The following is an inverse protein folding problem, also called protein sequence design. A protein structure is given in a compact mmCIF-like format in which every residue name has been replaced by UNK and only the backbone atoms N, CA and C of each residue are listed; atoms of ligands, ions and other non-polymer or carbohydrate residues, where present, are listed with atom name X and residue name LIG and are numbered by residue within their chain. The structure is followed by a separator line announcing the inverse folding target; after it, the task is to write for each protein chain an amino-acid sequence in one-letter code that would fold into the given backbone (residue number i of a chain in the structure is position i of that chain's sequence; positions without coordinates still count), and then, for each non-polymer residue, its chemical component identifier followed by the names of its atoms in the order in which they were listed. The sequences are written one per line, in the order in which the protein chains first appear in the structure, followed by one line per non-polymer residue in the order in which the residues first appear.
data_IF_017852188707
#
_entry.id   IF_017852188707
#
_cell.length_a   1.000
_cell.length_b   1.000
_cell.length_c   1.000
_cell.angle_alpha   90.00
_cell.angle_beta   90.00
_cell.angle_gamma   90.00
#
_symmetry.space_group_name_H-M   'P 1'
#
loop_
_entity.id
_entity.type
_entity.pdbx_description
1 polymer ?
#
# COMPACT_ATOMS: atom_id res chain seq x y z
N UNK A 1 13.70 -8.56 -1.51
CA UNK A 1 15.02 -7.62 -2.23
C UNK A 1 14.43 -6.80 -3.11
N UNK A 2 15.41 -6.04 -3.76
CA UNK A 2 15.14 -5.37 -5.10
C UNK A 2 14.92 -5.72 -6.06
N UNK A 3 15.04 -6.99 -5.98
CA UNK A 3 14.72 -7.92 -7.44
C UNK A 3 13.02 -8.56 -7.55
N UNK A 4 12.36 -7.98 -6.60
CA UNK A 4 11.16 -8.30 -6.50
C UNK A 4 10.23 -7.55 -6.72
N UNK A 5 10.51 -5.94 -6.71
CA UNK A 5 10.12 -4.81 -7.49
C UNK A 5 9.96 -4.93 -9.19
N UNK A 6 8.56 -4.67 -9.26
CA UNK A 6 8.12 -4.80 -11.06
C UNK A 6 9.57 -3.81 -11.86
N UNK A 7 9.62 -4.46 -13.16
CA UNK A 7 10.55 -3.52 -14.47
C UNK A 7 9.62 -2.58 -15.20
N UNK A 8 8.62 -2.98 -14.69
CA UNK A 8 7.44 -2.27 -16.14
C UNK A 8 6.36 -2.28 -15.08
N UNK A 9 5.47 -1.24 -15.90
CA UNK A 9 3.75 -1.53 -15.59
C UNK A 9 3.14 -2.41 -15.41
N UNK A 10 2.42 -2.71 -15.00
CA UNK A 10 1.79 -3.94 -14.59
C UNK A 10 0.07 -3.50 -14.17
N UNK A 11 -0.88 -4.62 -13.84
CA UNK A 11 -1.92 -4.60 -12.51
C UNK A 11 -1.80 -5.08 -11.43
N UNK A 12 -2.30 -4.74 -10.37
CA UNK A 12 -2.34 -5.80 -9.42
C UNK A 12 -3.89 -5.68 -9.19
N UNK A 13 -4.24 -7.12 -9.52
CA UNK A 13 -5.53 -7.61 -9.10
C UNK A 13 -5.79 -8.18 -7.74
N UNK A 14 -6.90 -7.60 -7.25
CA UNK A 14 -7.01 -8.11 -5.86
C UNK A 14 -8.61 -8.33 -5.44
N UNK A 15 -8.85 -8.68 -4.01
CA UNK A 15 -10.59 -8.77 -3.60
C UNK A 15 -10.45 -7.96 -2.50
N UNK A 16 -11.28 -7.17 -2.53
CA UNK A 16 -11.71 -6.13 -1.83
C UNK A 16 -12.31 -7.05 -0.49
N UNK A 17 -12.37 -6.02 0.90
CA UNK A 17 -13.78 -6.58 1.37
C UNK A 17 -15.19 -7.58 1.50
N UNK A 18 -15.35 -6.74 0.63
CA UNK A 18 -16.77 -6.71 0.12
C UNK A 18 -16.70 -7.53 -0.87
N UNK A 19 -15.78 -8.49 -1.29
CA UNK A 19 -15.77 -9.32 -1.96
C UNK A 19 -15.56 -9.43 -3.71
N UNK A 20 -14.91 -7.52 -3.92
CA UNK A 20 -15.43 -6.99 -5.35
C UNK A 20 -14.18 -7.78 -5.86
N UNK A 21 -13.61 -8.14 -7.24
CA UNK A 21 -12.68 -7.70 -7.79
C UNK A 21 -12.38 -6.67 -8.29
N UNK A 22 -10.92 -5.86 -7.62
CA UNK A 22 -10.59 -4.40 -7.67
C UNK A 22 -8.89 -4.76 -8.92
N UNK A 23 -8.34 -3.79 -9.30
CA UNK A 23 -7.32 -3.62 -9.74
C UNK A 23 -6.39 -2.48 -9.50
N UNK A 24 -5.49 -1.96 -9.30
CA UNK A 24 -4.58 -1.05 -8.96
C UNK A 24 -3.48 -0.86 -10.35
N UNK A 25 -3.37 -0.12 -10.96
CA UNK A 25 -2.37 0.50 -11.68
C UNK A 25 -0.45 0.12 -10.84
N UNK A 26 0.19 -0.86 -10.97
CA UNK A 26 1.79 -0.87 -10.84
C UNK A 26 2.49 0.10 -11.57
N UNK A 27 3.55 0.71 -11.19
CA UNK A 27 4.52 1.00 -11.93
C UNK A 27 4.96 0.60 -11.62
N UNK A 28 6.61 0.89 -12.63
CA UNK A 28 8.18 0.36 -12.45
C UNK A 28 8.49 0.82 -11.12
N UNK A 29 9.54 -0.01 -10.29
CA UNK A 29 9.65 0.25 -9.11
C UNK A 29 9.01 -0.36 -7.96
N UNK A 30 7.89 -0.70 -8.54
CA UNK A 30 6.79 -0.69 -6.95
C UNK A 30 6.45 -2.45 -7.13
N UNK A 31 5.55 -3.07 -6.01
CA UNK A 31 5.18 -4.13 -5.53
C UNK A 31 3.85 -3.83 -5.00
N UNK A 32 2.97 -4.27 -5.41
CA UNK A 32 1.73 -4.89 -4.77
C UNK A 32 1.52 -5.77 -3.90
N UNK A 33 0.95 -5.99 -2.94
CA UNK A 33 0.53 -7.27 -2.01
C UNK A 33 -1.04 -6.81 -1.06
N UNK A 34 -1.75 -7.79 -0.45
CA UNK A 34 -2.97 -7.50 0.61
C UNK A 34 -2.07 -7.79 1.73
N UNK A 35 -3.09 -7.23 3.03
CA UNK A 35 -2.71 -7.74 4.39
C UNK A 35 -4.18 -7.18 5.03
N UNK A 36 -4.91 -8.32 5.52
CA UNK A 36 -6.25 -8.10 5.99
C UNK A 36 -7.05 -7.64 4.54
N UNK A 37 -6.96 -7.91 3.80
CA UNK A 37 -7.95 -7.52 2.22
C UNK A 37 -7.54 -5.65 2.18
N UNK A 38 -6.79 -5.29 2.77
CA UNK A 38 -6.21 -3.93 2.43
C UNK A 38 -4.74 -3.55 1.62
N UNK A 39 -4.94 -3.09 0.54
CA UNK A 39 -3.85 -3.13 -0.37
C UNK A 39 -3.17 -2.62 -0.15
N UNK A 40 -1.84 -3.13 -0.16
CA UNK A 40 -0.58 -2.08 0.03
C UNK A 40 0.48 -2.16 -1.31
N UNK A 41 1.01 -1.10 -1.63
CA UNK A 41 2.10 -1.03 -2.46
C UNK A 41 3.00 -0.14 -1.74
N UNK A 42 3.97 -0.70 -2.22
CA UNK A 42 5.64 -0.40 -1.81
C UNK A 42 6.11 0.12 -3.32
N UNK A 43 6.66 1.33 -3.12
CA UNK A 43 7.51 2.06 -4.06
C UNK A 43 8.90 2.42 -3.84
N UNK A 44 9.96 2.28 -4.81
CA UNK A 44 11.16 2.69 -4.55
C UNK A 44 11.43 4.03 -4.43
N UNK A 45 11.47 5.19 -3.86
CA UNK A 45 12.09 6.39 -3.92
C UNK A 45 13.20 6.92 -2.98
N UNK A 46 13.10 7.87 -3.28
CA UNK A 46 14.39 8.75 -2.78
C UNK A 46 14.02 9.38 -1.25
N UNK A 47 12.99 9.08 -0.97
CA UNK A 47 11.98 9.68 0.24
C UNK A 47 11.34 8.76 0.82
N UNK A 48 11.60 8.41 2.04
CA UNK A 48 10.60 7.60 3.15
C UNK A 48 9.10 8.63 3.23
N UNK A 49 8.22 7.38 2.53
CA UNK A 49 6.63 8.00 3.42
C UNK A 49 5.98 7.08 3.45
N UNK A 50 4.54 7.33 4.29
CA UNK A 50 3.77 6.21 4.21
C UNK A 50 2.30 7.24 4.25
N UNK A 51 1.34 6.69 2.93
CA UNK A 51 0.01 7.20 3.03
C UNK A 51 -1.16 6.22 2.86
N UNK A 52 -1.81 6.88 3.35
CA UNK A 52 -3.04 5.66 3.47
C UNK A 52 -4.47 6.72 2.85
N UNK A 53 -4.80 5.88 1.68
CA UNK A 53 -5.79 6.62 1.36
C UNK A 53 -6.98 5.72 1.73
N UNK A 54 -8.19 6.42 2.26
CA UNK A 54 -9.25 6.30 3.23
C UNK A 54 -10.55 5.99 2.08
N UNK A 55 -11.46 5.18 2.01
CA UNK A 55 -12.59 4.94 1.40
C UNK A 55 -13.57 6.69 0.92
N UNK A 56 -13.65 7.12 1.78
CA UNK A 56 -14.31 8.70 1.60
C UNK A 56 -13.28 9.34 0.95
N UNK A 57 -12.00 9.01 -0.03
CA UNK A 57 -10.92 9.82 -0.99
C UNK A 57 -9.91 10.64 -0.20
N UNK A 58 -10.03 10.69 1.37
CA UNK A 58 -9.55 11.53 1.96
C UNK A 58 -7.72 10.80 2.06
N UNK A 59 -6.98 11.51 2.14
CA UNK A 59 -5.06 11.32 2.44
C UNK A 59 -4.96 11.69 3.88
N UNK A 60 -4.07 10.59 4.41
CA UNK A 60 -3.35 10.38 5.64
C UNK A 60 -1.68 10.63 5.41
N UNK A 61 -1.05 11.33 5.05
CA UNK A 61 0.12 11.28 4.96
C UNK A 61 1.20 11.10 6.34
N UNK A 62 2.20 10.26 6.62
CA UNK A 62 3.45 10.15 7.87
C UNK A 62 4.64 10.18 7.14
N UNK A 63 6.06 10.76 7.99
CA UNK A 63 7.07 11.06 7.67
C UNK A 63 7.95 9.60 8.31
N UNK A 64 7.03 8.98 9.27
CA UNK A 64 7.46 7.40 9.26
C UNK A 64 6.61 6.41 8.95
N UNK A 65 7.54 5.36 8.91
CA UNK A 65 6.50 4.07 8.13
C UNK A 65 6.15 3.02 9.28
N UNK A 66 5.44 4.11 10.59
CA UNK A 66 4.56 3.14 11.18
C UNK A 66 2.82 4.19 11.38
N UNK A 67 2.07 3.01 11.37
CA UNK A 67 0.32 3.33 11.70
C UNK A 67 0.42 3.75 12.83
N UNK A 68 -0.40 4.66 13.23
CA UNK A 68 -0.71 5.11 14.51
C UNK A 68 -2.14 3.82 14.94
N UNK A 69 -2.47 4.04 16.27
CA UNK A 69 -3.29 2.64 17.23
C UNK A 69 -4.85 2.32 16.01
N UNK A 70 -5.06 3.63 15.78
CA UNK A 70 -6.59 3.80 14.96
C UNK A 70 -6.50 3.43 13.80
N UNK A 71 -5.71 3.43 12.86
CA UNK A 71 -5.37 2.92 11.40
C UNK A 71 -5.15 1.77 11.80
N UNK A 72 -4.63 1.18 12.70
CA UNK A 72 -4.05 -0.07 12.72
C UNK A 72 -5.10 -1.07 12.73
N UNK A 73 -5.97 -0.84 13.73
CA UNK A 73 -7.24 -1.52 14.29
C UNK A 73 -8.14 -1.28 12.82
N UNK A 74 -8.57 -0.43 12.13
CA UNK A 74 -8.79 -0.49 11.20
C UNK A 74 -9.10 -1.67 9.95
N UNK A 75 -7.57 -2.06 9.78
CA UNK A 75 -6.88 -2.59 8.93
C UNK A 75 -7.31 -4.33 9.45
N UNK A 76 -7.11 -4.28 10.79
CA UNK A 76 -7.07 -5.94 11.35
C UNK A 76 -8.45 -6.10 11.49
N UNK A 77 -9.75 -5.13 11.64
CA UNK A 77 -10.82 -5.56 11.91
C UNK A 77 -11.53 -5.56 10.29
N UNK A 78 -10.72 -5.06 9.55
CA UNK A 78 -11.51 -5.17 8.05
C UNK A 78 -12.79 -4.30 8.37
N UNK A 79 -12.71 -2.63 8.77
CA UNK A 79 -13.65 -2.14 9.03
C UNK A 79 -14.30 -1.43 7.17
N UNK A 80 -13.16 -1.57 5.98
CA UNK A 80 -13.61 -0.97 4.93
C UNK A 80 -12.97 0.58 4.43
N UNK A 81 -12.51 0.96 5.56
CA UNK A 81 -12.07 2.42 5.66
C UNK A 81 -10.82 2.71 5.22
N UNK A 82 -9.92 1.44 5.34
CA UNK A 82 -8.89 2.47 4.44
C UNK A 82 -9.12 1.19 2.84
N UNK A 83 -8.87 2.15 2.29
CA UNK A 83 -8.98 1.83 0.55
C UNK A 83 -7.78 1.28 -0.02
N UNK A 84 -5.96 1.85 0.35
CA UNK A 84 -5.10 1.39 0.44
C UNK A 84 -3.99 2.05 1.11
N UNK A 85 -3.09 1.38 1.12
CA UNK A 85 -1.53 2.27 1.92
C UNK A 85 -0.81 2.19 0.55
N UNK A 86 -0.29 3.00 0.47
CA UNK A 86 1.31 3.29 -0.08
C UNK A 86 2.23 3.48 0.93
N UNK A 87 3.60 2.58 0.66
CA UNK A 87 5.07 3.30 1.28
C UNK A 87 5.94 2.88 0.53
N UNK A 88 6.97 4.26 0.62
CA UNK A 88 7.70 4.73 -0.24
C UNK A 88 8.59 4.20 0.37
N UNK A 89 9.95 3.51 -0.02
CA UNK A 89 10.95 2.74 0.67
C UNK A 89 11.80 3.43 -0.01
N UNK A 90 13.15 3.04 1.12
CA UNK A 90 14.49 4.07 0.08
C UNK A 90 15.04 2.70 -0.54
N UNK A 91 15.50 2.71 -1.58
CA UNK A 91 16.55 1.45 -2.37
C UNK A 91 17.96 1.25 -1.46
N UNK A 92 18.42 1.58 -0.34
CA UNK A 92 19.57 1.85 0.68
C UNK A 92 18.99 0.37 1.75
N UNK A 93 17.72 0.47 1.84
CA UNK A 93 17.26 -0.51 2.97
C UNK A 93 16.31 -1.71 1.98
N UNK A 94 16.63 -1.90 0.78
CA UNK A 94 16.46 -3.14 0.68
C UNK A 94 17.69 -3.96 0.68
N UNK A 95 16.91 -5.07 0.95
CA UNK A 95 18.72 -6.58 0.24
C UNK A 95 18.37 -6.76 -1.06
#
# INVERSE_FOLDING_TARGET
KKEEFLREKTSFEYIDIQYNKKQIALTENSIGFTYCQTPVVYQISDKKQLEVKLSNGSLQRFTDLYLNEEISRKIFERTGEIEQITVWLTESELR
#
